data_IF_754599421811
#
_entry.id   IF_754599421811
#
_cell.length_a   1.000
_cell.length_b   1.000
_cell.length_c   1.000
_cell.angle_alpha   90.00
_cell.angle_beta   90.00
_cell.angle_gamma   90.00
#
_symmetry.space_group_name_H-M   'P 1'
#
loop_
_entity.id
_entity.type
_entity.pdbx_description
1 polymer ?
#
# COMPACT_ATOMS: atom_id res chain seq x y z
N UNK A 1 -14.48 -12.01 1.98
CA UNK A 1 -13.13 -11.80 1.34
C UNK A 1 -13.04 -13.21 0.14
N UNK A 2 -12.52 -12.82 -0.94
CA UNK A 2 -12.72 -13.91 -2.02
C UNK A 2 -11.13 -13.96 -2.19
N UNK A 3 -10.79 -15.01 -2.62
CA UNK A 3 -9.35 -15.33 -2.75
C UNK A 3 -8.62 -15.96 -4.11
N UNK A 4 -8.40 -15.62 -5.30
CA UNK A 4 -8.43 -15.89 -6.52
C UNK A 4 -6.81 -16.00 -7.02
N UNK A 5 -6.66 -17.36 -7.05
CA UNK A 5 -5.12 -18.38 -7.77
C UNK A 5 -5.16 -18.68 -8.91
N UNK A 6 -5.92 -18.93 -9.48
CA UNK A 6 -6.00 -19.24 -10.90
C UNK A 6 -4.79 -18.88 -11.80
N UNK A 7 -4.45 -17.75 -11.77
CA UNK A 7 -2.80 -17.86 -12.60
C UNK A 7 -1.82 -17.99 -12.15
N UNK A 8 -1.49 -17.47 -10.53
CA UNK A 8 -0.31 -17.96 -10.09
C UNK A 8 -0.25 -19.74 -10.25
N UNK A 9 -1.34 -20.28 -10.00
CA UNK A 9 -1.74 -21.99 -9.79
C UNK A 9 -1.13 -22.36 -11.34
N UNK A 10 -1.85 -21.97 -11.85
CA UNK A 10 -1.58 -22.11 -13.76
C UNK A 10 -0.04 -21.92 -13.66
N UNK A 11 0.78 -20.74 -13.21
CA UNK A 11 2.33 -20.58 -13.56
C UNK A 11 3.12 -21.90 -12.49
N UNK A 12 2.79 -21.95 -11.24
CA UNK A 12 3.54 -23.08 -10.33
C UNK A 12 3.26 -24.42 -10.90
N UNK A 13 2.49 -24.77 -11.46
CA UNK A 13 2.10 -26.16 -11.97
C UNK A 13 3.15 -26.64 -13.97
N UNK A 14 2.70 -25.27 -14.87
CA UNK A 14 3.32 -25.56 -15.70
C UNK A 14 4.69 -24.70 -16.14
N UNK A 15 4.68 -23.93 -15.47
CA UNK A 15 6.27 -22.99 -15.17
C UNK A 15 5.89 -21.79 -16.12
N UNK A 16 5.02 -21.58 -16.80
CA UNK A 16 4.64 -20.74 -17.96
C UNK A 16 3.58 -19.73 -17.33
N UNK A 17 2.68 -18.82 -18.67
CA UNK A 17 1.51 -18.23 -18.32
C UNK A 17 0.70 -18.39 -19.98
N UNK A 18 1.00 -19.49 -20.71
CA UNK A 18 0.59 -19.42 -21.63
C UNK A 18 -1.01 -19.53 -21.41
N UNK A 19 -1.52 -20.28 -20.61
CA UNK A 19 -3.13 -20.93 -20.42
C UNK A 19 -4.06 -19.73 -20.26
N UNK A 20 -3.04 -18.50 -19.52
CA UNK A 20 -3.76 -17.83 -18.55
C UNK A 20 -3.36 -16.06 -19.04
N UNK A 21 -2.54 -15.74 -19.76
CA UNK A 21 -1.56 -14.67 -20.33
C UNK A 21 -2.97 -13.30 -21.23
N UNK A 22 -4.25 -14.03 -21.26
CA UNK A 22 -5.12 -13.37 -21.71
C UNK A 22 -6.36 -13.51 -21.07
N UNK A 23 -5.72 -13.32 -19.64
CA UNK A 23 -6.90 -13.40 -18.25
C UNK A 23 -7.24 -11.90 -18.08
N UNK A 24 -8.28 -11.44 -17.70
CA UNK A 24 -8.94 -9.51 -17.92
C UNK A 24 -7.96 -8.98 -17.02
N UNK A 25 -7.30 -9.68 -15.54
CA UNK A 25 -6.34 -8.71 -14.81
C UNK A 25 -5.39 -8.58 -15.21
N UNK A 26 -4.68 -8.47 -16.58
CA UNK A 26 -3.78 -8.08 -17.16
C UNK A 26 -3.91 -6.26 -17.86
N UNK A 27 -5.47 -6.47 -18.08
CA UNK A 27 -6.11 -5.25 -19.18
C UNK A 27 -6.23 -4.26 -17.83
N UNK A 28 -6.13 -4.34 -16.67
CA UNK A 28 -6.70 -3.84 -15.93
C UNK A 28 -5.23 -3.02 -14.97
N UNK A 29 -4.26 -3.77 -14.99
CA UNK A 29 -2.80 -3.12 -14.28
C UNK A 29 -2.66 -2.09 -14.65
N UNK A 30 -2.71 -1.55 -16.08
CA UNK A 30 -2.79 -0.21 -16.33
C UNK A 30 -4.36 0.14 -17.21
N UNK A 31 -4.88 0.84 -16.73
CA UNK A 31 -6.44 1.43 -17.19
C UNK A 31 -6.18 1.82 -18.73
N UNK A 32 -6.78 0.73 -19.46
CA UNK A 32 -6.76 0.53 -21.06
C UNK A 32 -5.59 0.08 -21.80
N UNK A 33 -4.80 -0.30 -21.08
CA UNK A 33 -3.50 -1.10 -21.82
C UNK A 33 -3.75 -2.62 -21.11
N UNK A 34 -3.01 -3.73 -21.93
CA UNK A 34 -2.95 -4.96 -22.22
C UNK A 34 -1.39 -4.85 -21.28
N UNK A 35 -1.06 -5.58 -20.33
CA UNK A 35 -0.22 -4.79 -19.50
C UNK A 35 0.36 -6.41 -19.00
N UNK A 36 1.39 -7.34 -19.83
CA UNK A 36 1.58 -8.65 -19.17
C UNK A 36 3.23 -8.98 -19.80
N UNK A 37 3.95 -9.82 -18.63
CA UNK A 37 5.48 -9.56 -18.90
C UNK A 37 5.68 -11.35 -18.67
N UNK A 38 6.28 -12.00 -19.16
CA UNK A 38 6.51 -13.31 -19.16
C UNK A 38 7.74 -13.55 -17.74
N UNK A 39 7.48 -14.68 -16.89
CA UNK A 39 8.60 -14.39 -15.74
C UNK A 39 9.56 -14.75 -16.70
N UNK A 40 10.86 -14.56 -16.79
CA UNK A 40 11.95 -14.88 -17.21
C UNK A 40 13.11 -15.76 -16.15
N UNK A 41 12.71 -15.81 -15.07
CA UNK A 41 13.24 -16.74 -13.78
C UNK A 41 12.50 -16.26 -12.95
N UNK A 42 12.48 -17.10 -11.38
CA UNK A 42 12.23 -17.08 -10.30
C UNK A 42 12.50 -18.37 -9.62
N UNK A 43 13.23 -17.64 -7.92
CA UNK A 43 13.37 -19.11 -7.06
C UNK A 43 12.08 -19.72 -6.84
N UNK A 44 11.73 -21.07 -7.31
CA UNK A 44 10.81 -21.71 -7.14
C UNK A 44 10.70 -22.06 -5.42
N UNK A 45 11.25 -22.31 -4.98
CA UNK A 45 11.40 -22.39 -3.72
C UNK A 45 10.93 -21.39 -2.72
N UNK A 46 11.22 -19.90 -2.80
CA UNK A 46 11.19 -18.74 -2.39
C UNK A 46 9.43 -18.39 -2.99
N UNK A 47 9.08 -18.64 -4.47
CA UNK A 47 7.70 -18.36 -4.43
C UNK A 47 6.82 -19.18 -3.98
N UNK A 48 6.92 -20.54 -3.70
CA UNK A 48 6.05 -21.58 -3.29
C UNK A 48 5.95 -21.33 -1.63
N UNK A 49 6.95 -21.03 -0.75
CA UNK A 49 6.91 -20.05 0.26
C UNK A 49 6.03 -19.16 0.41
N UNK A 50 6.47 -18.05 -0.44
CA UNK A 50 5.34 -16.71 -0.41
C UNK A 50 4.15 -16.82 -0.62
N UNK A 51 3.54 -17.76 -1.35
CA UNK A 51 2.56 -18.39 -1.71
C UNK A 51 1.83 -18.94 -1.02
N UNK A 52 2.58 -19.88 0.31
CA UNK A 52 2.04 -20.22 1.25
C UNK A 52 1.90 -19.64 2.55
N UNK A 53 3.08 -18.45 2.55
CA UNK A 53 2.75 -18.01 3.35
C UNK A 53 1.86 -16.66 3.68
N UNK A 54 1.73 -15.96 2.29
CA UNK A 54 -0.01 -15.24 1.91
C UNK A 54 -0.91 -15.57 1.70
N UNK A 55 -1.44 -16.59 1.44
CA UNK A 55 -2.76 -17.39 1.60
C UNK A 55 -3.07 -17.90 3.00
N UNK A 56 -1.80 -18.15 4.03
CA UNK A 56 -2.10 -18.91 5.69
C UNK A 56 -2.57 -17.28 5.54
N UNK A 57 -1.48 -15.86 6.04
CA UNK A 57 -1.91 -14.95 6.23
C UNK A 57 -3.21 -14.17 5.83
N UNK A 58 -3.80 -14.78 4.86
CA UNK A 58 -5.07 -14.21 4.12
C UNK A 58 -6.61 -14.72 5.37
N UNK A 59 -6.08 -15.73 5.52
CA UNK A 59 -6.88 -17.03 6.19
C UNK A 59 -6.72 -16.60 8.23
N UNK A 60 -5.62 -16.48 8.03
CA UNK A 60 -5.30 -16.23 9.47
C UNK A 60 -4.60 -14.80 9.35
N UNK A 61 -5.01 -13.71 8.80
CA UNK A 61 -4.55 -12.06 9.25
C UNK A 61 -4.10 -12.04 10.44
N UNK A 62 -2.81 -11.44 10.39
CA UNK A 62 -2.07 -11.09 11.92
C UNK A 62 -1.22 -9.33 11.14
N UNK A 63 -1.69 -8.29 11.19
CA UNK A 63 -1.45 -6.82 11.17
C UNK A 63 0.49 -7.27 11.73
N UNK A 64 1.08 -6.22 10.99
CA UNK A 64 2.23 -5.62 11.35
C UNK A 64 1.70 -4.53 12.62
N UNK A 65 2.30 -4.39 13.67
CA UNK A 65 1.90 -3.32 14.88
C UNK A 65 0.60 -3.27 15.12
N UNK A 66 -0.09 -4.95 15.33
CA UNK A 66 -1.16 -5.47 16.12
C UNK A 66 -1.94 -4.39 16.61
N UNK A 67 -1.75 -4.35 17.91
CA UNK A 67 -2.05 -2.97 19.04
C UNK A 67 -2.64 -1.95 18.56
N UNK A 68 -1.58 -1.14 17.41
CA UNK A 68 -1.99 0.00 16.53
C UNK A 68 -3.05 -0.11 15.64
N UNK A 69 -3.25 -1.72 14.53
CA UNK A 69 -4.13 -1.40 14.15
C UNK A 69 -5.10 -1.78 15.31
N UNK A 70 -5.85 -2.26 16.02
CA UNK A 70 -6.35 -2.52 16.14
C UNK A 70 -6.63 -1.36 17.08
N UNK A 71 -6.25 -0.45 17.54
CA UNK A 71 -6.86 1.28 17.55
C UNK A 71 -7.22 1.65 16.71
N UNK A 72 -6.72 1.85 14.95
CA UNK A 72 -7.12 2.15 13.97
C UNK A 72 -8.49 1.64 13.59
N UNK A 73 -8.51 0.26 13.32
CA UNK A 73 -9.92 -0.53 13.09
C UNK A 73 -10.66 -1.15 13.91
N UNK A 74 -10.33 -1.52 15.17
CA UNK A 74 -11.28 -2.07 16.05
C UNK A 74 -11.42 -3.52 15.47
N UNK A 75 -12.88 -3.55 15.63
CA UNK A 75 -13.68 -4.91 14.89
C UNK A 75 -14.18 -4.94 13.97
N UNK A 76 -13.28 -3.84 12.70
CA UNK A 76 -13.95 -4.09 11.44
C UNK A 76 -13.51 -5.11 10.71
N UNK A 77 -14.14 -5.60 9.60
CA UNK A 77 -13.92 -6.76 8.79
C UNK A 77 -13.98 -6.64 7.24
N UNK A 78 -12.54 -7.20 7.00
CA UNK A 78 -12.38 -6.67 5.64
C UNK A 78 -14.10 -7.22 4.56
N UNK A 79 -13.94 -6.66 4.16
CA UNK A 79 -15.62 -7.15 3.32
C UNK A 79 -15.54 -8.01 2.03
N UNK A 80 -16.70 -9.03 2.24
CA UNK A 80 -16.79 -9.82 1.12
C UNK A 80 -16.82 -9.51 -0.51
N UNK A 81 -16.81 -8.81 -0.85
CA UNK A 81 -16.80 -7.34 -1.86
C UNK A 81 -15.14 -7.11 -2.26
N UNK A 82 -14.16 -7.86 -1.53
CA UNK A 82 -12.62 -7.52 -1.51
C UNK A 82 -12.45 -8.85 -2.23
N UNK A 83 -11.90 -8.72 -3.70
CA UNK A 83 -11.17 -10.17 -3.89
C UNK A 83 -9.59 -9.76 -4.24
N UNK A 84 -8.47 -10.85 -3.62
CA UNK A 84 -7.20 -10.66 -3.56
C UNK A 84 -7.00 -11.64 -4.82
N UNK A 85 -6.36 -10.98 -5.66
CA UNK A 85 -5.63 -12.10 -6.78
C UNK A 85 -4.52 -12.25 -6.89
N UNK A 86 -3.67 -13.65 -6.88
CA UNK A 86 -2.37 -14.18 -6.35
C UNK A 86 -1.92 -14.44 -7.83
N UNK A 87 -1.04 -13.76 -8.38
CA UNK A 87 -0.84 -14.03 -10.28
C UNK A 87 0.75 -13.47 -10.28
N UNK A 88 1.01 -14.16 -11.29
CA UNK A 88 2.41 -13.77 -11.92
C UNK A 88 2.25 -13.16 -13.19
N UNK A 89 3.30 -12.29 -13.88
CA UNK A 89 3.20 -11.76 -15.02
C UNK A 89 3.23 -10.30 -15.56
N UNK A 90 3.24 -9.69 -14.12
CA UNK A 90 2.94 -8.21 -14.06
C UNK A 90 4.74 -7.70 -14.29
N UNK A 91 4.70 -6.49 -15.56
CA UNK A 91 5.83 -5.75 -15.67
C UNK A 91 6.57 -5.00 -14.29
N UNK A 92 7.74 -4.57 -14.20
CA UNK A 92 7.89 -3.62 -13.19
C UNK A 92 7.14 -1.76 -13.84
N UNK A 93 6.74 -1.29 -12.98
CA UNK A 93 6.94 -1.60 -11.37
C UNK A 93 5.86 -2.07 -10.85
N UNK A 94 5.32 -2.97 -11.47
CA UNK A 94 3.75 -3.48 -10.61
C UNK A 94 3.83 -4.40 -10.14
N UNK A 95 4.21 -4.47 -8.47
CA UNK A 95 4.04 -5.49 -7.74
C UNK A 95 2.84 -6.14 -6.98
N UNK A 96 2.35 -4.78 -6.76
CA UNK A 96 1.17 -4.34 -6.20
C UNK A 96 -0.03 -3.53 -6.65
N UNK A 97 -1.22 -3.98 -7.18
CA UNK A 97 -1.98 -2.81 -7.86
C UNK A 97 -3.88 -2.91 -6.77
N UNK A 98 -4.00 -2.38 -6.77
CA UNK A 98 -5.53 -2.40 -6.22
C UNK A 98 -6.58 -1.77 -7.84
N UNK A 99 -7.06 -2.44 -7.77
CA UNK A 99 -8.41 -2.09 -9.04
C UNK A 99 -10.06 -2.37 -8.61
N UNK A 100 -10.75 -2.12 -9.49
CA UNK A 100 -12.12 -2.39 -9.72
C UNK A 100 -12.48 -3.19 -10.80
N UNK A 101 -13.17 -4.40 -10.12
CA UNK A 101 -13.72 -5.10 -11.52
C UNK A 101 -14.82 -4.47 -12.02
N UNK A 102 -15.36 -4.95 -13.01
CA UNK A 102 -16.56 -4.38 -13.57
C UNK A 102 -17.78 -4.27 -13.06
N UNK A 103 -17.83 -5.20 -11.83
CA UNK A 103 -19.34 -5.04 -10.90
C UNK A 103 -19.21 -4.18 -9.56
N UNK A 104 -17.98 -3.21 -10.01
CA UNK A 104 -17.65 -2.37 -8.53
C UNK A 104 -16.95 -3.45 -7.41
N UNK A 105 -16.34 -4.56 -7.49
CA UNK A 105 -15.53 -5.60 -6.44
C UNK A 105 -14.27 -4.55 -6.76
N UNK A 106 -13.61 -4.42 -5.17
CA UNK A 106 -12.65 -4.25 -4.93
C UNK A 106 -11.34 -5.13 -5.71
N UNK A 107 -10.47 -5.50 -6.10
CA UNK A 107 -9.68 -6.21 -6.61
C UNK A 107 -8.02 -5.81 -5.99
N UNK A 108 -7.37 -6.49 -4.87
CA UNK A 108 -6.16 -6.51 -4.82
C UNK A 108 -5.22 -7.43 -5.87
N UNK A 109 -4.28 -7.17 -6.90
CA UNK A 109 -3.57 -7.97 -7.73
C UNK A 109 -2.18 -8.02 -7.08
N UNK A 110 -1.63 -9.57 -6.73
CA UNK A 110 -0.38 -9.31 -6.02
C UNK A 110 0.64 -10.00 -7.05
N UNK A 111 1.51 -9.66 -7.51
CA UNK A 111 2.65 -10.23 -8.43
C UNK A 111 3.59 -10.94 -7.68
N UNK A 112 3.32 -12.54 -7.29
CA UNK A 112 4.16 -13.17 -6.50
C UNK A 112 6.03 -12.90 -7.20
N UNK A 113 5.71 -13.48 -8.29
CA UNK A 113 7.07 -13.48 -8.56
C UNK A 113 7.72 -12.13 -8.83
N UNK A 114 7.06 -10.86 -8.59
CA UNK A 114 7.38 -9.76 -8.44
C UNK A 114 8.22 -9.60 -7.07
N UNK A 115 6.98 -10.08 -6.28
CA UNK A 115 7.54 -9.84 -4.78
C UNK A 115 8.82 -10.75 -3.79
N UNK A 116 9.16 -11.94 -4.71
CA UNK A 116 10.44 -12.36 -4.74
C UNK A 116 11.36 -12.05 -5.27
N UNK A 117 11.09 -10.91 -6.31
CA UNK A 117 12.97 -10.10 -6.12
C UNK A 117 13.42 -9.19 -5.05
N UNK A 118 12.47 -9.21 -3.97
CA UNK A 118 12.78 -7.81 -3.26
C UNK A 118 13.16 -8.75 -1.44
N UNK A 119 13.47 -10.26 -2.10
CA UNK A 119 14.25 -10.96 -0.95
C UNK A 119 15.10 -11.83 -1.51
N UNK A 120 16.33 -12.17 -0.42
CA UNK A 120 17.19 -12.92 -0.55
C UNK A 120 17.36 -13.91 0.63
N UNK A 121 16.05 -14.33 1.22
CA UNK A 121 15.91 -14.98 2.43
C UNK A 121 14.36 -15.64 2.29
N UNK A 122 14.08 -16.12 3.16
CA UNK A 122 12.24 -17.02 3.49
C UNK A 122 12.10 -15.69 4.51
N UNK A 123 12.87 -15.49 5.44
CA UNK A 123 12.27 -14.19 6.67
C UNK A 123 12.21 -13.13 5.78
N UNK A 124 12.98 -12.60 4.98
CA UNK A 124 12.54 -11.23 4.65
C UNK A 124 11.29 -11.28 3.17
N UNK A 125 11.01 -12.63 3.12
CA UNK A 125 9.67 -13.09 2.67
C UNK A 125 8.31 -12.79 3.39
N UNK A 126 8.55 -13.26 4.45
CA UNK A 126 7.69 -13.57 5.70
C UNK A 126 7.55 -11.84 5.90
N UNK A 127 8.18 -11.34 6.02
CA UNK A 127 8.08 -9.84 6.32
C UNK A 127 7.70 -9.12 5.10
N UNK A 128 7.86 -9.70 4.21
CA UNK A 128 7.24 -8.62 3.27
C UNK A 128 5.38 -8.77 2.36
N UNK A 129 5.28 -9.92 2.82
CA UNK A 129 3.86 -10.69 3.36
C UNK A 129 3.31 -10.09 4.32
N UNK A 130 3.91 -10.26 5.16
CA UNK A 130 3.18 -9.22 6.47
C UNK A 130 2.96 -8.03 6.06
N UNK A 131 3.76 -7.05 5.88
CA UNK A 131 3.84 -5.62 5.22
C UNK A 131 3.12 -5.32 4.16
N UNK A 132 3.22 -6.14 2.96
CA UNK A 132 2.49 -5.70 2.04
C UNK A 132 0.58 -6.10 1.97
N UNK A 133 0.77 -7.04 2.85
CA UNK A 133 -1.07 -7.40 3.28
C UNK A 133 -1.30 -5.99 4.35
N UNK A 134 -0.34 -6.17 5.29
CA UNK A 134 -0.96 -4.68 6.26
C UNK A 134 -1.29 -3.92 5.35
N UNK A 135 -0.19 -3.33 4.72
CA UNK A 135 -0.80 -2.33 3.90
C UNK A 135 -1.71 -2.37 3.00
N UNK A 136 -1.97 -3.26 1.82
CA UNK A 136 -3.24 -2.98 1.45
C UNK A 136 -4.63 -3.18 2.14
N UNK A 137 -4.68 -4.28 2.99
CA UNK A 137 -5.75 -4.20 3.67
C UNK A 137 -6.32 -2.98 4.57
N UNK A 138 -5.25 -1.93 4.72
CA UNK A 138 -5.32 -0.83 5.42
C UNK A 138 -6.11 0.06 4.73
N UNK A 139 -6.20 0.30 3.58
CA UNK A 139 -6.55 0.67 2.31
C UNK A 139 -8.09 -0.22 2.36
N UNK A 140 -8.20 -1.35 2.16
CA UNK A 140 -9.73 -1.43 2.56
C UNK A 140 -10.27 -1.13 3.92
N UNK A 141 -9.78 -1.75 4.33
CA UNK A 141 -10.56 -0.79 6.10
C UNK A 141 -11.15 0.71 5.66
N UNK A 142 -9.72 1.30 5.41
CA UNK A 142 -10.05 2.91 5.74
C UNK A 142 -10.93 3.23 4.41
N UNK A 143 -11.28 2.71 3.55
CA UNK A 143 -11.90 3.06 2.56
C UNK A 143 -13.87 3.24 2.56
N UNK A 144 -13.93 2.20 4.01
CA UNK A 144 -15.24 2.19 4.71
C UNK A 144 -15.41 3.18 5.79
N UNK A 145 -14.53 3.94 5.60
CA UNK A 145 -14.87 5.31 6.83
C UNK A 145 -14.50 6.76 6.24
N UNK A 146 -13.63 6.33 5.01
CA UNK A 146 -12.93 7.30 3.98
C UNK A 146 -13.32 6.70 2.55
N UNK A 147 -14.41 7.06 1.92
CA UNK A 147 -14.37 6.77 0.69
C UNK A 147 -13.91 7.67 -0.17
N UNK A 148 -13.23 7.41 -1.40
CA UNK A 148 -11.99 7.73 -1.95
C UNK A 148 -13.36 8.15 -3.13
N UNK A 149 -13.17 9.50 -3.15
CA UNK A 149 -13.61 10.33 -4.70
C UNK A 149 -12.97 10.80 -5.60
N UNK A 150 -12.81 10.05 -6.84
CA UNK A 150 -11.58 10.69 -7.85
C UNK A 150 -12.66 12.27 -8.66
N UNK A 151 -14.06 12.50 -8.50
CA UNK A 151 -14.77 14.14 -8.54
C UNK A 151 -13.95 15.03 -7.58
N UNK A 152 -12.81 14.78 -6.63
CA UNK A 152 -12.32 15.56 -6.00
C UNK A 152 -12.00 16.78 -6.58
N UNK A 153 -11.54 17.95 -6.19
CA UNK A 153 -10.16 19.14 -6.67
C UNK A 153 -9.11 18.09 -6.43
N UNK A 154 -7.99 18.17 -7.10
CA UNK A 154 -6.72 17.70 -6.90
C UNK A 154 -5.92 17.85 -5.85
N UNK A 155 -6.06 19.17 -5.22
CA UNK A 155 -5.83 19.36 -3.61
C UNK A 155 -6.60 18.09 -2.45
N UNK A 156 -7.94 18.52 -2.89
CA UNK A 156 -8.50 17.54 -2.03
C UNK A 156 -8.15 16.14 -2.29
N UNK A 157 -7.69 15.44 -3.45
CA UNK A 157 -7.19 14.31 -3.42
C UNK A 157 -6.14 13.89 -3.28
N UNK A 158 -5.07 15.24 -3.35
CA UNK A 158 -3.47 14.98 -2.28
C UNK A 158 -3.93 15.07 -0.95
N UNK A 159 -4.74 15.67 0.02
CA UNK A 159 -5.05 15.76 1.13
C UNK A 159 -5.58 13.85 1.53
N UNK A 160 -6.61 13.64 1.19
CA UNK A 160 -6.76 12.05 1.00
C UNK A 160 -6.03 11.15 1.20
N UNK A 161 -5.07 11.00 0.20
CA UNK A 161 -3.85 10.58 -0.41
C UNK A 161 -3.05 10.56 0.80
N UNK A 162 -2.57 11.55 1.87
CA UNK A 162 -1.58 11.91 2.68
C UNK A 162 -2.14 10.93 3.94
N UNK A 163 -3.84 11.05 3.89
CA UNK A 163 -3.91 10.36 5.47
C UNK A 163 -4.20 9.01 4.92
N UNK A 164 -4.91 8.56 3.95
CA UNK A 164 -4.82 6.94 3.68
C UNK A 164 -3.32 5.71 3.66
N UNK A 165 -2.53 6.47 2.35
CA UNK A 165 -1.22 6.30 2.65
C UNK A 165 -0.33 6.36 4.24
N UNK A 166 -0.49 7.51 4.43
CA UNK A 166 0.39 7.81 5.82
C UNK A 166 -0.45 6.75 6.49
N UNK A 167 -1.40 6.58 6.99
CA UNK A 167 -2.03 5.37 7.75
C UNK A 167 -1.31 4.18 7.36
N UNK A 168 -1.67 3.56 6.38
CA UNK A 168 -1.07 2.58 5.48
C UNK A 168 0.67 2.16 5.66
N UNK A 169 1.15 2.96 5.67
CA UNK A 169 2.29 2.89 5.53
C UNK A 169 3.00 2.49 6.85
N UNK A 170 1.88 3.37 8.28
CA UNK A 170 2.68 3.84 9.46
C UNK A 170 2.48 2.65 10.09
N UNK A 171 1.26 1.95 9.95
CA UNK A 171 0.53 0.38 10.21
C UNK A 171 2.23 -0.76 9.71
N UNK A 172 2.28 -0.78 8.47
CA UNK A 172 2.80 -1.73 7.62
C UNK A 172 4.70 -1.61 8.05
N UNK A 173 4.97 -0.01 8.28
CA UNK A 173 6.44 -0.07 8.79
C UNK A 173 6.80 -0.75 9.41
N UNK A 174 7.74 -1.36 9.55
CA UNK A 174 8.70 -2.60 10.74
C UNK A 174 7.33 -3.61 11.50
N UNK A 175 8.51 -4.38 12.39
CA UNK A 175 7.48 -4.71 13.65
C UNK A 175 6.64 -3.94 14.53
N UNK A 176 7.96 -3.08 15.15
CA UNK A 176 7.45 -2.24 16.37
C UNK A 176 7.63 -0.86 15.60
N UNK A 177 6.65 0.05 15.10
CA UNK A 177 7.38 1.04 14.19
C UNK A 177 7.44 2.24 15.23
N UNK A 178 6.73 1.91 16.65
CA UNK A 178 7.07 2.91 17.56
C UNK A 178 8.15 2.72 18.61
N UNK A 179 9.21 1.81 18.25
CA UNK A 179 10.12 1.78 18.71
C UNK A 179 11.49 2.50 18.34
N UNK A 180 11.22 2.95 16.60
CA UNK A 180 12.42 3.21 16.25
C UNK A 180 12.69 4.34 16.47
N UNK A 181 13.71 4.88 16.79
CA UNK A 181 14.37 6.38 16.15
C UNK A 181 14.05 7.42 15.23
N UNK A 182 13.17 7.71 15.46
CA UNK A 182 12.69 9.11 14.04
C UNK A 182 13.22 10.54 14.16
N UNK A 183 14.04 10.40 15.15
CA UNK A 183 14.95 12.01 15.32
C UNK A 183 16.01 11.44 14.86
N UNK A 184 16.84 10.74 14.35
CA UNK A 184 18.31 10.62 13.58
C UNK A 184 17.93 11.91 12.48
N UNK A 185 19.30 12.38 11.90
CA UNK A 185 19.77 13.69 11.74
C UNK A 185 18.84 13.27 10.17
N UNK A 186 19.10 11.75 9.77
CA UNK A 186 18.83 10.99 8.25
C UNK A 186 17.21 11.37 8.25
N UNK A 187 16.11 10.91 9.59
CA UNK A 187 14.79 10.91 9.09
C UNK A 187 14.03 12.64 9.34
N UNK A 188 14.95 13.24 10.35
CA UNK A 188 14.58 14.69 10.33
C UNK A 188 14.28 15.38 8.61
N UNK A 189 15.85 15.12 8.36
CA UNK A 189 16.38 15.38 6.81
C UNK A 189 15.02 14.78 6.05
N UNK A 190 14.67 13.70 6.44
CA UNK A 190 13.55 13.18 5.02
C UNK A 190 12.26 13.83 5.53
N UNK A 191 12.04 13.91 6.84
CA UNK A 191 10.73 14.49 7.17
C UNK A 191 10.41 16.09 6.46
N UNK A 192 11.55 17.05 6.84
CA UNK A 192 11.66 18.41 6.60
C UNK A 192 11.77 18.31 5.16
N UNK A 193 12.33 17.32 4.57
CA UNK A 193 12.27 17.28 2.63
C UNK A 193 10.90 17.17 2.34
N UNK A 194 9.96 15.90 2.44
CA UNK A 194 8.84 15.74 2.33
C UNK A 194 7.74 16.55 2.46
N UNK A 195 8.01 17.16 3.92
CA UNK A 195 6.97 18.46 4.65
C UNK A 195 6.75 19.54 3.07
N UNK A 196 8.39 20.15 3.16
CA UNK A 196 8.33 21.36 2.72
C UNK A 196 7.70 21.35 0.99
N UNK A 197 8.05 19.63 0.50
CA UNK A 197 7.50 19.20 -1.17
C UNK A 197 6.14 19.55 -0.69
N UNK A 198 5.17 18.49 0.20
CA UNK A 198 3.82 18.60 0.25
C UNK A 198 3.00 20.08 0.76
N UNK A 199 3.86 20.63 1.36
CA UNK A 199 3.18 22.48 1.44
C UNK A 199 2.83 22.94 0.39
N UNK A 200 4.27 23.10 -0.54
CA UNK A 200 4.32 23.54 -1.76
C UNK A 200 3.19 23.11 -2.38
N UNK A 201 2.79 21.73 -2.42
CA UNK A 201 1.92 21.53 -3.85
C UNK A 201 0.25 21.85 -3.18
N UNK A 202 0.39 21.67 -2.30
CA UNK A 202 -0.88 22.37 -1.00
C UNK A 202 -1.06 23.33 -1.41
N UNK A 203 -0.39 24.56 -1.51
CA UNK A 203 -0.28 26.25 -1.50
C UNK A 203 -0.34 26.75 -3.06
N UNK A 204 0.44 25.63 -4.13
CA UNK A 204 0.58 26.03 -5.48
C UNK A 204 -0.19 24.87 -6.36
N UNK A 205 -1.52 24.85 -6.11
CA UNK A 205 -2.51 23.95 -6.99
C UNK A 205 -2.08 23.79 -8.60
N UNK A 206 -1.48 25.37 -9.10
CA UNK A 206 -1.04 25.48 -10.11
C UNK A 206 0.27 24.52 -11.12
N UNK A 207 0.94 24.27 -10.02
CA UNK A 207 2.14 23.32 -9.62
C UNK A 207 2.16 22.12 -9.49
N UNK A 208 0.59 21.40 -9.44
CA UNK A 208 0.40 20.16 -9.27
C UNK A 208 0.40 19.53 -10.47
N UNK A 209 0.99 19.37 -11.51
CA UNK A 209 1.31 18.49 -13.01
C UNK A 209 0.72 16.88 -12.34
N UNK A 210 0.74 16.67 -13.33
CA UNK A 210 0.19 15.08 -14.01
C UNK A 210 1.39 14.24 -12.82
N UNK A 211 2.51 14.83 -13.28
CA UNK A 211 3.88 14.16 -12.69
C UNK A 211 3.70 14.51 -11.52
N UNK A 212 3.84 15.70 -11.09
CA UNK A 212 3.59 15.85 -10.08
C UNK A 212 2.77 15.07 -8.56
N UNK A 213 1.89 14.79 -9.01
CA UNK A 213 0.62 14.15 -8.84
C UNK A 213 0.97 12.80 -8.44
N UNK A 214 1.56 12.09 -9.54
CA UNK A 214 1.72 10.68 -9.42
C UNK A 214 3.29 10.50 -8.97
N UNK A 215 4.33 11.54 -8.65
CA UNK A 215 5.58 11.70 -7.68
C UNK A 215 5.05 11.58 -6.07
N UNK A 216 3.52 12.10 -5.66
CA UNK A 216 2.91 11.88 -4.49
C UNK A 216 3.27 10.43 -3.71
N UNK A 217 3.10 9.71 -4.38
CA UNK A 217 2.77 7.95 -3.92
C UNK A 217 3.70 6.92 -4.25
N UNK A 218 4.08 7.58 -5.83
CA UNK A 218 5.10 6.29 -7.14
C UNK A 218 6.28 7.09 -6.82
N UNK A 219 6.98 5.66 -6.65
CA UNK A 219 8.70 5.88 -6.79
C UNK A 219 9.25 5.05 -5.60
N UNK A 220 10.85 5.63 -5.05
CA UNK A 220 11.11 4.93 -4.06
C UNK A 220 10.38 5.29 -2.70
N UNK A 221 10.91 4.35 -1.77
CA UNK A 221 9.73 4.49 -0.83
C UNK A 221 9.77 5.79 0.29
N UNK A 222 11.04 6.69 0.31
CA UNK A 222 11.11 7.71 0.79
C UNK A 222 10.73 8.74 0.13
N UNK A 223 10.86 8.49 -1.34
CA UNK A 223 10.53 9.67 -2.30
C UNK A 223 9.17 9.90 -2.62
N UNK A 224 8.05 9.35 -1.70
CA UNK A 224 6.38 9.53 -1.96
C UNK A 224 6.74 10.53 -1.37
N UNK A 225 6.49 11.56 -1.58
CA UNK A 225 6.30 13.30 -0.84
C UNK A 225 4.70 13.21 0.16
N UNK A 226 3.86 12.95 -0.45
CA UNK A 226 2.39 12.58 0.56
C UNK A 226 2.38 11.20 1.05
N UNK A 227 2.67 10.37 0.67
CA UNK A 227 2.24 9.25 1.67
C UNK A 227 3.43 9.27 2.80
N UNK A 228 4.74 9.72 2.79
CA UNK A 228 5.71 9.69 3.98
C UNK A 228 5.64 10.92 4.29
N UNK A 229 4.81 12.01 3.78
CA UNK A 229 4.80 13.21 4.87
C UNK A 229 3.03 12.25 6.17
N UNK A 230 2.42 11.78 5.48
CA UNK A 230 1.41 10.95 6.46
C UNK A 230 1.78 9.72 7.31
N UNK A 231 2.84 9.21 6.73
CA UNK A 231 3.25 9.08 7.95
C UNK A 231 3.87 9.11 8.95
N UNK A 232 5.01 10.38 8.84
CA UNK A 232 5.32 10.96 9.60
C UNK A 232 4.91 11.58 10.41
N UNK A 233 3.30 12.19 9.66
CA UNK A 233 2.37 13.37 10.52
C UNK A 233 1.95 12.06 11.50
N UNK A 234 1.55 10.85 10.97
CA UNK A 234 0.63 10.04 12.24
C UNK A 234 1.88 9.13 13.30
N UNK A 235 3.35 9.58 12.97
CA UNK A 235 4.18 9.33 14.37
C UNK A 235 4.26 10.81 15.02
N UNK A 236 4.67 11.80 14.49
CA UNK A 236 4.78 13.01 15.50
C UNK A 236 3.52 13.10 15.92
N UNK A 237 1.88 12.67 15.68
CA UNK A 237 0.96 12.64 16.53
C UNK A 237 0.40 11.66 17.49
N UNK A 238 1.28 10.46 17.48
CA UNK A 238 1.53 9.47 18.51
C UNK A 238 2.37 9.95 19.76
N UNK A 239 3.73 10.42 19.09
CA UNK A 239 4.86 11.00 19.76
C UNK A 239 4.19 12.20 20.98
N UNK A 240 3.25 12.93 20.24
CA UNK A 240 2.57 13.83 21.04
C UNK A 240 1.43 13.17 22.23
N UNK A 241 1.56 11.82 22.61
CA UNK A 241 0.60 11.35 22.94
C UNK A 241 -0.79 11.05 22.29
N UNK A 242 -1.55 11.61 21.17
CA UNK A 242 -2.18 11.01 20.39
C UNK A 242 -2.81 9.83 20.09
N UNK A 243 -3.82 9.40 20.15
CA UNK A 243 -4.50 8.04 20.32
C UNK A 243 -5.35 7.93 18.61
N UNK A 244 -4.65 7.03 18.05
CA UNK A 244 -5.33 6.79 16.61
C UNK A 244 -6.34 6.62 16.09
N UNK A 245 -7.26 6.41 17.20
CA UNK A 245 -8.47 6.35 16.86
C UNK A 245 -9.24 7.61 17.00
N UNK A 246 -8.95 8.67 17.55
CA UNK A 246 -9.00 9.73 17.54
C UNK A 246 -8.91 10.53 16.42
N UNK A 247 -7.58 9.82 15.65
CA UNK A 247 -7.15 10.15 14.60
C UNK A 247 -8.02 10.53 12.88
N UNK A 248 -8.43 9.33 13.51
CA UNK A 248 -9.56 8.35 12.01
C UNK A 248 -11.02 9.70 12.22
N UNK A 249 -11.43 9.80 13.79
CA UNK A 249 -12.68 10.45 14.15
C UNK A 249 -11.72 12.04 13.10
N UNK A 250 -11.04 12.69 13.74
CA UNK A 250 -10.57 14.02 12.96
C UNK A 250 -10.62 13.76 11.31
N UNK A 251 -9.61 12.92 10.80
CA UNK A 251 -10.04 12.71 9.54
C UNK A 251 -8.79 13.05 8.51
N UNK A 252 -8.38 13.32 7.33
CA UNK A 252 -7.41 13.83 6.81
C UNK A 252 -6.94 15.48 7.46
N UNK A 253 -7.46 16.06 7.45
CA UNK A 253 -6.90 17.83 7.80
C UNK A 253 -6.24 17.91 9.34
N UNK A 254 -6.13 16.66 10.51
CA UNK A 254 -5.24 16.64 11.13
C UNK A 254 -3.78 16.77 11.00
N UNK A 255 -4.05 15.49 10.28
CA UNK A 255 -2.29 15.18 9.59
C UNK A 255 -1.77 16.28 9.30
N UNK A 256 -2.81 17.36 8.69
CA UNK A 256 -2.24 18.31 7.72
C UNK A 256 -1.72 19.48 8.35
N UNK A 257 -2.65 19.58 9.80
CA UNK A 257 -2.74 20.70 11.00
C UNK A 257 -0.71 20.42 11.23
N UNK A 258 -0.67 19.17 11.30
CA UNK A 258 0.98 18.37 12.16
C UNK A 258 1.99 19.34 11.12
N UNK A 259 1.63 18.18 9.77
CA UNK A 259 3.07 19.39 8.63
C UNK A 259 2.88 20.06 8.85
N UNK A 260 1.91 21.34 8.91
CA UNK A 260 1.97 23.05 8.46
C UNK A 260 2.68 23.48 9.87
N UNK A 261 2.30 22.70 10.95
CA UNK A 261 3.50 23.00 11.90
C UNK A 261 5.12 22.49 12.12
N UNK A 262 5.23 21.71 11.42
CA UNK A 262 6.37 21.16 11.14
C UNK A 262 6.64 20.36 12.62
N UNK A 263 6.03 19.73 12.87
CA UNK A 263 6.31 18.95 14.53
C UNK A 263 6.62 17.50 14.31
#
# INVERSE_FOLDING_TARGET
>A
MIIKTEIIDSFLEHGNLDAVKEHWIYHTIVPGQYTFEEPSYVNKELLVHLYETIQNRLYNFKPLNEALWHQVFGDMQIPDTTAIYLIAGSPKPYDGVVREDQSGMRCIILDLVRLCTYADSLEELDFIAADFLTHELSHVLMSQRYPYSKHLPKVNVLKQLVFDEGIAHFLSYKEDVLSLDWHTDKMNNRRESVYQKLRYYLTQEYALTPEAFSKANTGSFWDKYASISGMFAVISYCEQGGKLEELLDKGPNALLEIIEKGI
#
